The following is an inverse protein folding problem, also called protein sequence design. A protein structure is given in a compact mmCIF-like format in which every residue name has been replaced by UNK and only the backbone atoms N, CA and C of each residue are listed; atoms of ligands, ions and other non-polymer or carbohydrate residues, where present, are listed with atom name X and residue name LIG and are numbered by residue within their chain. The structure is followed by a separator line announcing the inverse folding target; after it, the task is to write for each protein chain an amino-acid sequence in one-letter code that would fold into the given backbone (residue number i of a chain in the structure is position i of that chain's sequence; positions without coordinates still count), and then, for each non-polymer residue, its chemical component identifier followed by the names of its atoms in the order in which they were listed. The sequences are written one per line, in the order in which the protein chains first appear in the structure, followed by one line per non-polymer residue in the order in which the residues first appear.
data_IF_153384590209
#
_entry.id   IF_153384590209
#
_cell.length_a   1.000
_cell.length_b   1.000
_cell.length_c   1.000
_cell.angle_alpha   90.00
_cell.angle_beta   90.00
_cell.angle_gamma   90.00
#
_symmetry.space_group_name_H-M   'P 1'
#
loop_
_entity.id
_entity.type
_entity.pdbx_description
1 polymer ?
#
# COMPACT_ATOMS: atom_id res chain seq x y z
N UNK A 1 35.28 23.58 19.95
CA UNK A 1 34.70 22.19 20.04
C UNK A 1 33.21 21.57 19.65
N UNK A 2 32.50 22.30 20.94
CA UNK A 2 31.42 21.77 21.44
C UNK A 2 30.10 21.65 20.71
N UNK A 3 30.13 22.70 19.04
CA UNK A 3 28.96 23.09 18.44
C UNK A 3 28.68 21.62 17.36
N UNK A 4 30.21 21.39 16.92
CA UNK A 4 30.33 19.98 16.43
C UNK A 4 29.96 18.74 16.90
N UNK A 5 29.80 18.39 18.17
CA UNK A 5 29.48 17.14 18.64
C UNK A 5 27.78 17.52 18.92
N UNK A 6 27.40 18.64 18.83
CA UNK A 6 25.48 18.64 18.96
C UNK A 6 25.37 18.87 17.03
N UNK A 7 25.64 19.23 17.12
CA UNK A 7 25.13 19.14 15.45
C UNK A 7 25.68 17.23 14.67
N UNK A 8 26.26 16.77 15.29
CA UNK A 8 26.82 15.25 15.18
C UNK A 8 25.76 14.62 16.05
N UNK A 9 25.53 14.85 16.74
CA UNK A 9 24.00 14.28 17.83
C UNK A 9 23.00 14.32 17.25
N UNK A 10 22.24 15.51 16.72
CA UNK A 10 20.84 15.73 16.14
C UNK A 10 20.83 15.00 14.65
N UNK A 11 22.18 15.27 13.92
CA UNK A 11 22.30 14.34 12.85
C UNK A 11 22.15 12.72 13.04
N UNK A 12 22.48 12.47 14.31
CA UNK A 12 22.67 10.95 14.52
C UNK A 12 20.59 10.35 14.72
N UNK A 13 19.83 11.64 15.80
CA UNK A 13 18.70 11.35 15.72
C UNK A 13 18.00 11.35 15.12
N UNK A 14 17.88 12.30 13.57
CA UNK A 14 17.17 12.02 12.59
C UNK A 14 17.76 11.01 11.58
N UNK A 15 18.45 9.82 11.98
CA UNK A 15 18.67 8.55 10.85
C UNK A 15 18.37 7.86 11.91
N UNK A 16 18.22 7.80 12.44
CA UNK A 16 17.02 6.75 13.86
C UNK A 16 15.92 6.90 13.47
N UNK A 17 15.15 7.77 13.12
CA UNK A 17 13.54 7.99 12.72
C UNK A 17 13.50 6.46 11.37
N UNK A 18 14.13 5.27 12.16
CA UNK A 18 13.61 4.17 11.08
C UNK A 18 12.38 3.86 10.74
N UNK A 19 12.00 4.56 9.26
CA UNK A 19 10.65 3.88 8.67
C UNK A 19 10.35 2.81 9.39
N UNK A 20 8.97 3.20 10.15
CA UNK A 20 8.25 1.96 10.68
C UNK A 20 7.34 1.86 8.89
N UNK A 21 8.46 0.50 8.92
CA UNK A 21 7.97 -0.26 7.83
C UNK A 21 6.39 -0.95 8.58
N UNK A 22 5.34 -0.55 8.47
CA UNK A 22 3.82 -0.75 8.43
C UNK A 22 3.67 -1.75 7.63
N UNK A 23 3.88 -3.00 8.67
CA UNK A 23 3.45 -4.43 8.44
C UNK A 23 2.10 -4.52 7.60
N UNK A 24 2.06 -4.62 5.97
CA UNK A 24 1.07 -4.90 5.22
C UNK A 24 -0.05 -5.18 6.06
N UNK A 25 -0.16 -6.42 6.68
CA UNK A 25 -1.27 -7.52 7.20
C UNK A 25 -1.63 -6.51 8.28
N UNK A 26 -1.25 -5.53 9.04
CA UNK A 26 -1.36 -5.05 10.55
C UNK A 26 -2.19 -3.56 9.41
N UNK A 27 -1.80 -2.78 8.40
CA UNK A 27 -2.53 -2.21 8.04
C UNK A 27 -3.63 -2.41 7.29
N UNK A 28 -3.76 -3.71 6.53
CA UNK A 28 -4.91 -4.20 5.70
C UNK A 28 -5.73 -4.36 7.08
N UNK A 29 -5.57 -4.92 8.08
CA UNK A 29 -6.40 -5.47 9.13
C UNK A 29 -7.25 -3.79 9.50
N UNK A 30 -6.13 -3.10 9.92
CA UNK A 30 -6.60 -1.19 10.92
C UNK A 30 -7.95 -1.20 9.31
N UNK A 31 -7.24 -1.07 8.08
CA UNK A 31 -8.31 -0.72 7.07
C UNK A 31 -9.50 -1.24 6.95
N UNK A 32 -9.53 -2.73 7.20
CA UNK A 32 -10.54 -3.34 6.89
C UNK A 32 -11.86 -3.09 8.04
N UNK A 33 -11.08 -2.74 9.13
CA UNK A 33 -11.85 -2.48 10.27
C UNK A 33 -12.36 -0.93 9.87
N UNK A 34 -11.58 0.15 9.84
CA UNK A 34 -11.74 1.29 9.35
C UNK A 34 -12.81 1.41 8.03
N UNK A 35 -13.03 0.16 7.09
CA UNK A 35 -13.63 0.37 5.85
C UNK A 35 -15.35 -0.24 6.01
N UNK A 36 -15.34 -1.24 7.18
CA UNK A 36 -16.43 -1.46 7.62
C UNK A 36 -17.68 -0.48 8.14
N UNK A 37 -16.76 0.49 9.16
CA UNK A 37 -17.22 1.49 9.47
C UNK A 37 -17.71 2.77 8.73
N UNK A 38 -16.76 2.86 8.11
CA UNK A 38 -16.79 4.54 6.97
C UNK A 38 -16.69 4.19 5.80
N UNK A 39 -17.23 3.62 4.98
CA UNK A 39 -17.00 3.78 3.75
C UNK A 39 -16.12 4.91 2.66
N UNK A 40 -16.96 6.04 3.04
CA UNK A 40 -16.88 7.58 2.50
C UNK A 40 -14.79 7.65 2.96
N UNK A 41 -14.57 7.21 4.37
CA UNK A 41 -13.61 7.84 5.11
C UNK A 41 -12.38 7.12 4.12
N UNK A 42 -12.44 5.57 4.04
CA UNK A 42 -11.74 4.85 3.24
C UNK A 42 -11.64 5.34 1.59
N UNK A 43 -12.29 5.60 1.20
CA UNK A 43 -12.57 6.57 -0.21
C UNK A 43 -10.94 7.32 -0.28
N UNK A 44 -11.49 8.34 0.92
CA UNK A 44 -10.55 9.35 0.92
C UNK A 44 -9.04 9.15 1.38
N UNK A 45 -8.88 8.21 2.24
CA UNK A 45 -7.92 7.90 2.61
C UNK A 45 -7.16 7.07 1.36
N UNK A 46 -7.56 6.14 0.99
CA UNK A 46 -6.84 5.33 -0.28
C UNK A 46 -6.24 6.15 -1.62
N UNK A 47 -7.49 7.18 -2.08
CA UNK A 47 -7.00 8.20 -2.80
C UNK A 47 -6.03 8.74 -2.57
N UNK A 48 -5.82 9.19 -1.17
CA UNK A 48 -4.77 10.26 -0.83
C UNK A 48 -3.40 9.98 -0.39
N UNK A 49 -3.25 8.32 -0.15
CA UNK A 49 -2.21 7.54 -0.28
C UNK A 49 -1.71 6.81 -1.18
N UNK A 50 -2.40 6.43 -2.10
CA UNK A 50 -2.22 5.70 -3.39
C UNK A 50 -2.15 6.51 -4.61
N UNK A 51 -2.11 8.03 -4.07
CA UNK A 51 -2.79 8.82 -5.45
C UNK A 51 -3.47 8.61 -6.48
N UNK A 52 -4.39 7.89 -6.06
CA UNK A 52 -5.62 7.06 -7.25
C UNK A 52 -6.75 7.88 -7.37
N UNK A 53 -7.55 8.38 -8.50
CA UNK A 53 -8.54 9.11 -8.69
C UNK A 53 -10.00 8.43 -8.11
N UNK A 54 -10.67 9.16 -7.66
CA UNK A 54 -11.83 8.74 -7.58
C UNK A 54 -12.44 7.23 -7.95
N UNK A 55 -12.48 7.99 -9.15
CA UNK A 55 -12.92 6.72 -10.03
C UNK A 55 -11.93 4.94 -10.35
N UNK A 56 -10.81 5.60 -9.94
CA UNK A 56 -10.16 4.16 -9.98
C UNK A 56 -10.68 3.98 -8.45
N UNK A 57 -10.83 4.30 -7.58
CA UNK A 57 -10.87 3.80 -6.00
C UNK A 57 -12.15 2.92 -6.11
N UNK A 58 -13.12 3.40 -7.40
CA UNK A 58 -14.67 3.06 -7.40
C UNK A 58 -14.77 1.53 -8.08
N UNK A 59 -14.17 1.36 -9.18
CA UNK A 59 -13.92 0.76 -9.98
C UNK A 59 -13.00 -0.61 -9.24
N UNK A 60 -12.14 -0.06 -8.49
CA UNK A 60 -11.34 -1.53 -7.55
C UNK A 60 -12.34 -1.45 -6.53
N UNK A 61 -13.28 -0.96 -5.74
CA UNK A 61 -14.44 -1.33 -4.56
C UNK A 61 -15.28 -1.80 -5.36
N UNK A 62 -15.56 -2.18 -6.68
CA UNK A 62 -16.58 -2.89 -7.67
C UNK A 62 -16.03 -4.44 -7.51
N UNK A 63 -14.62 -4.29 -8.19
CA UNK A 63 -14.09 -5.40 -8.29
C UNK A 63 -13.12 -6.59 -7.81
N UNK A 64 -13.40 -6.06 -6.61
CA UNK A 64 -12.21 -6.78 -5.62
C UNK A 64 -13.16 -7.25 -4.39
N UNK A 65 -13.28 -8.42 -4.31
CA UNK A 65 -14.36 -9.31 -2.57
C UNK A 65 -14.03 -8.39 -1.61
N UNK A 66 -13.67 -7.50 -1.65
CA UNK A 66 -13.21 -7.19 0.12
C UNK A 66 -12.74 -5.45 -0.18
N UNK A 67 -13.30 -4.28 0.50
CA UNK A 67 -12.47 -3.09 0.33
C UNK A 67 -10.74 -3.18 0.91
N UNK A 68 -10.60 -3.98 1.82
CA UNK A 68 -8.97 -4.47 2.26
C UNK A 68 -8.55 -4.97 0.28
N UNK A 69 -9.39 -5.72 -0.02
CA UNK A 69 -8.72 -6.37 -1.30
C UNK A 69 -8.53 -5.09 -2.77
N UNK A 70 -9.62 -4.19 -2.31
CA UNK A 70 -9.10 -3.02 -3.32
C UNK A 70 -8.40 -2.18 -3.48
N UNK A 71 -8.07 -1.79 -1.54
CA UNK A 71 -6.78 -1.03 -1.29
C UNK A 71 -5.61 -1.92 -1.77
N UNK A 72 -5.39 -3.04 -1.67
CA UNK A 72 -4.22 -3.79 -1.84
C UNK A 72 -3.90 -3.57 -3.52
N UNK A 73 -4.92 -3.71 -4.37
CA UNK A 73 -5.13 -3.50 -6.10
C UNK A 73 -4.59 -2.19 -6.24
N UNK A 74 -5.27 -1.23 -5.51
CA UNK A 74 -4.67 -0.04 -5.66
C UNK A 74 -3.32 0.09 -5.04
N UNK A 75 -2.55 0.05 -4.10
CA UNK A 75 -1.34 0.02 -3.61
C UNK A 75 -0.12 -0.77 -4.80
N UNK A 76 -0.62 -1.80 -5.26
CA UNK A 76 -0.10 -2.88 -6.35
C UNK A 76 -0.01 -1.89 -7.71
N UNK A 77 -1.32 -1.50 -8.26
CA UNK A 77 -1.21 -0.27 -8.86
C UNK A 77 0.43 0.47 -9.19
N UNK A 78 0.14 1.30 -7.89
CA UNK A 78 0.87 2.40 -7.65
C UNK A 78 2.28 1.87 -7.78
N UNK A 79 3.14 0.99 -7.27
CA UNK A 79 4.23 -0.22 -6.90
C UNK A 79 4.39 -0.41 -8.00
N UNK A 80 3.75 -1.07 -8.75
CA UNK A 80 3.86 -1.54 -10.36
C UNK A 80 3.79 -0.77 -11.46
N UNK A 81 3.52 0.72 -11.37
CA UNK A 81 3.46 1.32 -11.78
C UNK A 81 2.52 1.27 -13.16
N UNK A 82 0.99 0.28 -12.99
CA UNK A 82 0.47 -0.14 -13.56
C UNK A 82 -1.17 0.51 -13.35
N UNK A 83 -1.55 0.35 -14.52
CA UNK A 83 -2.94 1.20 -14.65
C UNK A 83 -3.98 0.16 -13.67
N UNK A 84 -4.50 0.07 -13.04
CA UNK A 84 -5.08 -0.55 -12.22
C UNK A 84 -6.26 -1.64 -12.99
N UNK A 85 -7.14 -1.29 -13.79
CA UNK A 85 -7.73 -2.48 -14.65
C UNK A 85 -6.94 -4.15 -14.57
N UNK A 86 -5.54 -3.60 -15.47
CA UNK A 86 -4.31 -4.46 -15.32
C UNK A 86 -4.58 -5.01 -14.15
N UNK A 87 -4.09 -4.34 -13.10
CA UNK A 87 -4.05 -5.39 -11.33
C UNK A 87 -4.89 -5.95 -11.38
N UNK A 88 -6.82 -5.59 -11.08
CA UNK A 88 -7.84 -5.98 -11.08
C UNK A 88 -7.88 -7.23 -12.09
N UNK A 89 -7.68 -7.42 -13.67
CA UNK A 89 -7.49 -8.54 -14.16
C UNK A 89 -6.68 -9.33 -13.76
N UNK A 90 -5.42 -9.48 -12.88
CA UNK A 90 -3.99 -10.08 -12.66
C UNK A 90 -4.75 -11.12 -11.00
N UNK A 91 -5.55 -9.67 -10.54
CA UNK A 91 -6.10 -9.72 -9.14
C UNK A 91 -6.83 -11.19 -9.00
N UNK A 92 -8.29 -10.99 -10.28
CA UNK A 92 -9.45 -12.33 -10.27
C UNK A 92 -8.33 -13.61 -10.90
N UNK A 93 -7.23 -13.47 -11.47
CA UNK A 93 -6.56 -14.27 -12.39
C UNK A 93 -6.18 -15.23 -11.46
N UNK A 94 -5.24 -14.58 -10.31
CA UNK A 94 -4.76 -15.36 -9.03
C UNK A 94 -4.93 -14.68 -7.59
N UNK A 95 -6.12 -14.52 -7.51
CA UNK A 95 -6.61 -14.30 -5.81
C UNK A 95 -6.98 -15.77 -5.20
N UNK A 96 -6.85 -16.61 -5.93
CA UNK A 96 -6.55 -17.67 -4.51
C UNK A 96 -4.83 -18.64 -4.48
N UNK A 97 -4.07 -17.65 -5.09
CA UNK A 97 -2.92 -17.93 -5.06
C UNK A 97 -2.38 -16.86 -4.37
N UNK A 98 -2.54 -15.87 -3.37
CA UNK A 98 -2.24 -15.61 -2.70
C UNK A 98 -1.72 -13.53 -3.20
N UNK A 99 -1.45 -12.37 -2.43
CA UNK A 99 -0.58 -11.55 -2.84
C UNK A 99 0.94 -11.77 -3.62
N UNK A 100 1.45 -12.52 -2.93
CA UNK A 100 3.08 -12.22 -3.80
C UNK A 100 3.02 -13.06 -5.05
N UNK A 101 2.15 -13.73 -5.13
CA UNK A 101 2.05 -14.32 -6.66
C UNK A 101 1.30 -13.10 -7.48
N UNK A 102 0.52 -12.46 -6.85
CA UNK A 102 -0.34 -11.38 -7.86
C UNK A 102 0.62 -10.35 -8.05
N UNK A 103 1.73 -9.68 -7.14
CA UNK A 103 3.07 -8.83 -7.19
C UNK A 103 3.71 -9.49 -7.91
N UNK A 104 4.27 -10.42 -8.11
CA UNK A 104 5.34 -11.24 -9.12
C UNK A 104 4.79 -10.94 -10.41
N UNK A 105 3.29 -11.35 -10.86
CA UNK A 105 2.98 -11.42 -11.80
C UNK A 105 3.06 -10.09 -12.80
N UNK A 106 2.47 -8.68 -11.64
CA UNK A 106 2.98 -7.46 -12.31
C UNK A 106 4.42 -7.03 -12.42
N UNK A 107 4.93 -7.92 -11.80
CA UNK A 107 7.18 -7.44 -12.02
C UNK A 107 7.64 -7.05 -10.44
N UNK A 108 7.13 -6.95 -9.67
CA UNK A 108 7.13 -6.80 -8.15
C UNK A 108 8.24 -7.79 -7.79
N UNK A 109 9.54 -7.36 -7.67
CA UNK A 109 10.75 -8.54 -7.77
C UNK A 109 10.63 -8.84 -6.15
N UNK A 110 10.41 -10.40 -5.46
CA UNK A 110 10.46 -10.69 -4.52
C UNK A 110 11.76 -10.01 -3.87
N UNK A 111 11.35 -9.97 -2.46
CA UNK A 111 12.30 -9.17 -1.66
C UNK A 111 12.60 -7.60 -1.62
N UNK A 112 11.61 -7.02 -2.92
CA UNK A 112 11.91 -5.62 -2.79
C UNK A 112 11.07 -4.97 -1.45
N UNK A 113 11.22 -3.68 -1.24
CA UNK A 113 10.25 -3.13 -0.07
C UNK A 113 9.23 -3.20 -0.33
N UNK A 114 8.16 -3.57 -1.08
CA UNK A 114 7.03 -3.97 -0.69
C UNK A 114 6.59 -5.34 -0.87
N UNK A 115 7.99 -6.41 -0.22
CA UNK A 115 7.71 -7.58 0.32
C UNK A 115 8.05 -8.08 1.49
N UNK A 116 8.64 -6.99 2.56
CA UNK A 116 9.24 -6.79 3.78
C UNK A 116 8.22 -5.86 4.69
#
# INVERSE_FOLDING_TARGET
MLYRHLVMAIALVLFTAGWAQADINAYLHDLNVSAQGNLGGFRTEVGARFGASGPQVDIALRSADSPADAAVCLWLAQQSRQPVDVVLREYRASKNQGWGTLAKNLGIKPGSAAFK
#
